data_IF_168882636204
#
_entry.id   IF_168882636204
#
_cell.length_a   1.000
_cell.length_b   1.000
_cell.length_c   1.000
_cell.angle_alpha   90.00
_cell.angle_beta   90.00
_cell.angle_gamma   90.00
#
_symmetry.space_group_name_H-M   'P 1'
#
loop_
_entity.id
_entity.type
_entity.pdbx_description
1 polymer ?
#
# COMPACT_ATOMS: atom_id res chain seq x y z
N UNK A 1 62.92 26.24 -10.27
CA UNK A 1 62.07 25.17 -10.50
C UNK A 1 61.64 24.22 -9.95
N UNK A 2 60.63 24.44 -9.56
CA UNK A 2 60.10 23.59 -8.37
C UNK A 2 58.84 22.51 -8.88
N UNK A 3 59.20 21.01 -8.64
CA UNK A 3 58.95 20.10 -9.03
C UNK A 3 57.60 19.95 -7.96
N UNK A 4 56.76 19.95 -8.98
CA UNK A 4 55.18 19.77 -8.43
C UNK A 4 54.56 18.27 -8.28
N UNK A 5 54.35 17.14 -7.08
CA UNK A 5 54.20 16.34 -6.95
C UNK A 5 53.41 15.38 -7.13
N UNK A 6 53.52 14.52 -8.11
CA UNK A 6 52.70 13.93 -9.10
C UNK A 6 50.97 12.75 -8.19
N UNK A 7 52.03 12.84 -6.59
CA UNK A 7 50.99 11.85 -5.85
C UNK A 7 49.85 12.99 -5.30
N UNK A 8 49.77 14.27 -5.35
CA UNK A 8 48.72 14.67 -4.96
C UNK A 8 47.90 14.91 -5.62
N UNK A 9 47.74 15.14 -7.08
CA UNK A 9 47.25 14.76 -8.39
C UNK A 9 45.85 13.67 -8.42
N UNK A 10 46.83 12.46 -8.38
CA UNK A 10 46.22 11.46 -8.01
C UNK A 10 45.29 10.87 -7.26
N UNK A 11 45.35 11.70 -5.63
CA UNK A 11 43.99 11.34 -4.43
C UNK A 11 43.37 12.55 -4.47
N UNK A 12 43.45 13.70 -5.03
CA UNK A 12 41.99 14.59 -5.41
C UNK A 12 41.08 13.91 -6.51
N UNK A 13 41.60 13.42 -7.37
CA UNK A 13 40.83 13.33 -9.07
C UNK A 13 39.99 11.76 -8.37
N UNK A 14 40.82 10.65 -7.53
CA UNK A 14 40.15 9.10 -7.03
C UNK A 14 39.02 9.82 -6.27
N UNK A 15 38.91 10.83 -5.39
CA UNK A 15 38.41 11.56 -4.15
C UNK A 15 36.95 12.13 -4.43
N UNK A 16 37.13 12.92 -6.10
CA UNK A 16 35.95 13.56 -6.48
C UNK A 16 35.50 12.44 -7.55
N UNK A 17 35.92 11.30 -8.40
CA UNK A 17 35.83 10.35 -8.56
C UNK A 17 34.32 9.66 -7.98
N UNK A 18 35.28 9.10 -6.56
CA UNK A 18 34.56 8.27 -5.47
C UNK A 18 33.16 8.97 -5.01
N UNK A 19 33.51 11.02 -5.10
CA UNK A 19 32.00 11.73 -4.78
C UNK A 19 31.00 11.51 -5.55
N UNK A 20 31.48 11.71 -6.88
CA UNK A 20 30.79 11.46 -8.04
C UNK A 20 29.93 10.06 -8.28
N UNK A 21 30.54 9.09 -7.79
CA UNK A 21 30.01 7.96 -7.69
C UNK A 21 29.06 7.52 -6.85
N UNK A 22 29.12 8.18 -5.57
CA UNK A 22 28.38 8.18 -4.47
C UNK A 22 27.20 9.15 -4.77
N UNK A 23 27.78 10.16 -5.41
CA UNK A 23 26.57 11.18 -5.16
C UNK A 23 25.59 10.31 -7.07
N UNK A 24 26.31 10.00 -7.47
CA UNK A 24 25.11 8.80 -9.06
C UNK A 24 24.60 7.92 -8.28
N UNK A 25 24.81 6.76 -7.44
CA UNK A 25 24.25 5.72 -6.53
C UNK A 25 23.27 6.21 -5.47
N UNK A 26 23.29 8.01 -5.05
CA UNK A 26 22.37 8.69 -4.27
C UNK A 26 21.38 9.10 -5.36
N UNK A 27 21.81 9.37 -6.51
CA UNK A 27 20.66 10.24 -7.49
C UNK A 27 19.74 8.73 -8.19
N UNK A 28 20.08 7.14 -7.98
CA UNK A 28 19.26 6.53 -8.67
C UNK A 28 18.79 6.31 -7.72
N UNK A 29 17.12 6.86 -7.80
CA UNK A 29 16.03 6.79 -6.72
C UNK A 29 15.58 5.15 -6.13
N UNK A 30 16.05 5.36 -5.04
CA UNK A 30 15.92 4.20 -4.09
C UNK A 30 14.66 4.15 -3.67
N UNK A 31 13.82 4.28 -4.33
CA UNK A 31 12.16 4.13 -4.00
C UNK A 31 11.76 2.27 -3.37
N UNK A 32 12.76 1.57 -4.08
CA UNK A 32 13.06 -0.21 -3.76
C UNK A 32 13.20 -0.03 -2.15
N UNK A 33 13.88 0.84 -1.49
CA UNK A 33 14.04 0.33 0.20
C UNK A 33 12.85 0.22 0.70
N UNK A 34 11.41 0.75 0.45
CA UNK A 34 10.40 0.79 0.47
C UNK A 34 9.85 -0.68 0.54
N UNK A 35 10.26 -1.74 -0.18
CA UNK A 35 9.92 -2.82 -0.22
C UNK A 35 10.50 -3.93 0.08
N UNK A 36 9.91 -4.69 1.08
CA UNK A 36 10.70 -5.83 1.35
C UNK A 36 9.54 -7.53 0.78
N UNK A 37 9.77 -7.43 -0.82
CA UNK A 37 9.09 -8.70 -1.22
C UNK A 37 9.44 -9.73 -0.71
N UNK A 38 9.10 -10.86 -0.85
CA UNK A 38 9.73 -12.05 -0.87
C UNK A 38 8.82 -13.59 -1.71
N UNK A 39 9.14 -14.56 -2.19
CA UNK A 39 8.81 -15.42 -3.57
C UNK A 39 7.71 -16.91 -2.05
N UNK A 40 8.25 -16.50 -1.16
CA UNK A 40 7.37 -17.50 0.00
C UNK A 40 6.24 -18.03 0.10
N UNK A 41 5.39 -19.12 -0.99
CA UNK A 41 3.85 -19.53 -0.23
C UNK A 41 3.85 -19.78 1.05
N UNK A 42 3.11 -18.65 1.91
CA UNK A 42 2.80 -19.31 3.24
C UNK A 42 1.64 -19.88 3.36
N UNK A 43 0.52 -19.12 2.74
CA UNK A 43 -0.55 -19.90 2.96
C UNK A 43 -1.70 -19.72 1.73
N UNK A 44 -2.49 -20.68 1.18
CA UNK A 44 -3.44 -20.70 0.50
C UNK A 44 -4.49 -20.45 0.76
N UNK A 45 -5.27 -19.60 0.02
CA UNK A 45 -6.55 -19.82 0.42
C UNK A 45 -7.52 -21.10 0.61
N UNK A 46 -7.13 -22.31 0.35
CA UNK A 46 -7.36 -23.32 0.07
C UNK A 46 -7.28 -24.14 2.05
N UNK A 47 -6.46 -23.74 2.10
CA UNK A 47 -5.81 -23.91 3.25
C UNK A 47 -6.94 -23.56 4.95
N UNK A 48 -7.67 -22.69 4.02
CA UNK A 48 -8.47 -21.95 5.02
C UNK A 48 -9.93 -22.25 4.92
N UNK A 49 -10.04 -22.85 3.93
CA UNK A 49 -11.27 -23.89 3.63
C UNK A 49 -11.84 -22.14 2.95
N UNK A 50 -11.40 -21.63 1.67
CA UNK A 50 -11.81 -20.49 0.93
C UNK A 50 -12.02 -20.71 -0.51
N UNK A 51 -13.03 -21.02 -1.02
CA UNK A 51 -13.02 -20.54 -2.52
C UNK A 51 -12.29 -19.47 -2.83
N UNK A 52 -11.47 -20.07 -4.19
CA UNK A 52 -10.35 -19.10 -4.66
C UNK A 52 -9.72 -19.60 -6.36
N UNK A 53 -9.95 -17.98 -7.04
CA UNK A 53 -9.29 -18.09 -8.23
C UNK A 53 -7.70 -17.46 -8.42
N UNK A 54 -6.44 -18.10 -9.10
CA UNK A 54 -5.43 -17.43 -9.44
C UNK A 54 -5.70 -16.70 -10.61
N UNK A 55 -5.84 -15.25 -10.61
CA UNK A 55 -5.18 -14.15 -11.29
C UNK A 55 -3.92 -13.67 -11.62
N UNK A 56 -3.87 -13.78 -13.01
CA UNK A 56 -2.74 -13.03 -13.64
C UNK A 56 -3.11 -12.01 -14.45
N UNK A 57 -2.81 -11.00 -14.60
CA UNK A 57 -2.94 -9.47 -14.95
C UNK A 57 -1.91 -9.16 -15.66
N UNK A 58 -1.92 -9.09 -17.19
CA UNK A 58 -0.89 -8.08 -17.68
C UNK A 58 -0.83 -6.17 -17.15
N UNK A 59 0.37 -5.85 -16.87
CA UNK A 59 0.40 -4.50 -16.57
C UNK A 59 0.89 -3.93 -18.16
N UNK A 60 0.55 -2.19 -18.35
CA UNK A 60 0.91 -1.65 -19.41
C UNK A 60 2.48 -1.94 -19.70
N UNK A 61 2.98 -1.87 -19.16
CA UNK A 61 5.02 -1.59 -18.95
C UNK A 61 5.20 -2.63 -19.53
N UNK A 62 4.44 -4.42 -18.70
CA UNK A 62 4.73 -5.46 -19.48
C UNK A 62 4.93 -6.59 -18.36
N UNK A 63 4.89 -6.07 -17.32
CA UNK A 63 4.65 -6.54 -16.28
C UNK A 63 3.80 -7.82 -16.26
N UNK A 64 3.80 -8.84 -15.51
CA UNK A 64 2.53 -10.19 -14.64
C UNK A 64 2.08 -9.72 -13.44
N UNK A 65 1.48 -9.43 -12.95
CA UNK A 65 0.96 -9.65 -11.95
C UNK A 65 0.20 -11.04 -11.25
N UNK A 66 0.28 -11.80 -10.40
CA UNK A 66 -0.36 -12.61 -9.88
C UNK A 66 -1.10 -11.84 -8.60
N UNK A 67 -2.73 -12.65 -8.62
CA UNK A 67 -3.46 -12.14 -7.43
C UNK A 67 -4.37 -13.25 -7.03
N UNK A 68 -5.34 -13.37 -6.39
CA UNK A 68 -6.45 -13.69 -5.70
C UNK A 68 -7.83 -13.32 -5.85
N UNK A 69 -9.10 -14.42 -6.53
CA UNK A 69 -9.56 -13.85 -6.27
C UNK A 69 -11.11 -14.81 -5.37
N UNK A 70 -11.75 -14.55 -4.48
CA UNK A 70 -12.29 -15.05 -3.54
C UNK A 70 -13.41 -14.87 -3.09
N UNK A 71 -14.22 -15.29 -4.14
CA UNK A 71 -15.58 -15.32 -4.06
C UNK A 71 -16.52 -15.37 -2.66
N UNK A 72 -17.52 -14.74 -2.50
CA UNK A 72 -18.26 -14.51 -1.85
C UNK A 72 -18.98 -15.50 -1.22
N UNK A 73 -19.37 -15.96 -0.17
CA UNK A 73 -20.10 -17.05 0.79
C UNK A 73 -21.59 -16.57 0.47
N UNK A 74 -21.96 -16.84 -0.59
CA UNK A 74 -23.31 -16.38 -0.57
C UNK A 74 -24.10 -16.65 -2.11
N UNK A 75 -25.57 -17.36 -1.61
CA UNK A 75 -26.04 -17.43 -3.18
C UNK A 75 -25.50 -16.81 -3.87
N UNK A 76 -26.02 -17.55 -5.57
CA UNK A 76 -25.15 -17.14 -6.57
C UNK A 76 -25.84 -15.61 -6.80
N UNK A 77 -25.07 -14.60 -7.52
CA UNK A 77 -25.00 -13.24 -7.54
C UNK A 77 -25.33 -12.31 -6.29
N UNK A 78 -25.51 -12.79 -5.24
CA UNK A 78 -25.83 -12.30 -4.02
C UNK A 78 -24.90 -11.84 -3.13
N UNK A 79 -23.92 -11.29 -3.26
CA UNK A 79 -22.62 -10.47 -2.73
C UNK A 79 -22.71 -9.56 -2.15
N UNK A 80 -22.88 -9.09 -1.03
CA UNK A 80 -22.19 -7.71 -0.44
C UNK A 80 -21.99 -6.38 -0.77
N UNK A 81 -20.80 -6.19 -1.25
CA UNK A 81 -19.84 -5.78 -2.34
C UNK A 81 -18.50 -6.45 -2.50
N UNK A 82 -17.95 -5.86 -2.80
CA UNK A 82 -16.34 -6.35 -3.28
C UNK A 82 -15.15 -5.25 -2.45
N UNK A 83 -14.03 -5.85 -1.76
CA UNK A 83 -13.48 -5.60 -1.09
C UNK A 83 -11.87 -5.95 -2.22
N UNK A 84 -11.46 -4.98 -2.67
CA UNK A 84 -10.19 -4.81 -3.00
C UNK A 84 -9.01 -4.70 -1.99
N UNK A 85 -8.44 -5.70 -1.36
CA UNK A 85 -7.36 -5.76 -0.37
C UNK A 85 -6.00 -5.22 -0.99
N UNK A 86 -5.14 -4.71 -0.35
CA UNK A 86 -3.89 -3.75 -0.84
C UNK A 86 -3.37 -4.35 0.31
N UNK A 87 -2.32 -5.45 0.34
CA UNK A 87 -1.29 -5.75 1.70
C UNK A 87 -0.18 -4.89 1.64
N UNK A 88 0.09 -5.03 2.81
CA UNK A 88 1.62 -4.14 3.62
C UNK A 88 2.74 -4.86 3.24
N UNK A 89 3.83 -4.26 3.48
CA UNK A 89 4.62 -4.01 2.79
C UNK A 89 5.68 -5.54 2.53
N UNK A 90 5.97 -6.23 3.66
CA UNK A 90 6.68 -7.33 4.00
C UNK A 90 5.66 -8.64 3.89
N UNK A 91 6.84 -9.80 3.00
CA UNK A 91 6.36 -10.72 2.16
C UNK A 91 5.19 -11.03 1.11
N UNK A 92 4.06 -11.16 1.15
CA UNK A 92 3.71 -10.99 0.12
C UNK A 92 1.99 -11.83 0.27
N UNK A 93 0.75 -11.68 -0.31
CA UNK A 93 -0.45 -11.83 -0.67
C UNK A 93 -0.76 -13.02 0.15
N UNK A 94 -0.11 -14.38 0.43
CA UNK A 94 -0.14 -15.62 1.05
C UNK A 94 0.05 -15.37 2.62
N UNK A 95 1.11 -14.43 3.29
CA UNK A 95 0.73 -13.77 4.63
C UNK A 95 -0.46 -12.80 4.57
N UNK A 96 -0.42 -12.01 4.12
CA UNK A 96 -1.43 -11.37 4.15
C UNK A 96 -3.15 -11.15 4.18
N UNK A 97 -3.33 -12.46 3.45
CA UNK A 97 -4.71 -13.17 3.29
C UNK A 97 -5.75 -13.20 4.70
N UNK A 98 -4.50 -13.53 5.83
CA UNK A 98 -5.03 -13.74 7.11
C UNK A 98 -5.88 -12.68 7.28
N UNK A 99 -5.87 -11.08 6.96
CA UNK A 99 -6.19 -10.19 7.40
C UNK A 99 -7.91 -9.70 6.78
N UNK A 100 -8.38 -10.77 5.54
CA UNK A 100 -9.25 -10.62 4.79
C UNK A 100 -10.08 -12.07 4.82
N UNK A 101 -9.82 -13.30 4.91
CA UNK A 101 -10.08 -14.21 5.23
C UNK A 101 -11.33 -14.57 5.36
N UNK A 102 -11.82 -13.49 6.52
CA UNK A 102 -13.05 -13.63 7.06
C UNK A 102 -14.13 -12.71 6.56
N UNK A 103 -14.08 -11.55 5.15
CA UNK A 103 -14.92 -11.57 4.57
C UNK A 103 -15.62 -12.21 3.21
N UNK A 104 -15.02 -13.17 2.80
CA UNK A 104 -16.05 -14.30 2.33
C UNK A 104 -17.58 -14.86 2.85
N UNK A 105 -17.06 -15.13 4.21
CA UNK A 105 -18.19 -15.85 5.43
C UNK A 105 -19.13 -14.48 5.49
N UNK A 106 -18.90 -12.89 5.89
CA UNK A 106 -19.71 -12.23 5.49
C UNK A 106 -20.21 -11.75 4.43
N UNK A 107 -20.51 -12.35 3.25
CA UNK A 107 -20.97 -12.13 2.29
C UNK A 107 -19.98 -11.05 1.16
N UNK A 108 -18.90 -10.86 1.37
CA UNK A 108 -17.94 -9.63 0.14
C UNK A 108 -17.28 -11.11 -0.11
N UNK A 109 -17.03 -10.69 -1.37
CA UNK A 109 -16.32 -10.56 -2.85
C UNK A 109 -14.66 -10.02 -1.86
N UNK A 110 -13.60 -10.89 -2.05
CA UNK A 110 -12.02 -10.37 -2.04
C UNK A 110 -11.57 -10.52 -2.99
N UNK A 111 -11.02 -9.57 -3.44
CA UNK A 111 -9.80 -9.20 -4.51
C UNK A 111 -8.75 -8.78 -4.12
N UNK A 112 -7.41 -9.58 -4.16
CA UNK A 112 -5.81 -8.75 -3.99
C UNK A 112 -5.05 -9.34 -4.70
N UNK A 113 -3.95 -8.33 -5.13
CA UNK A 113 -2.55 -9.08 -5.84
C UNK A 113 -1.61 -8.82 -5.30
N UNK A 114 -0.01 -9.69 -5.35
CA UNK A 114 1.07 -9.00 -5.47
C UNK A 114 1.33 -8.40 -5.89
N UNK A 115 2.00 -6.96 -5.67
CA UNK A 115 2.49 -5.77 -6.60
C UNK A 115 3.88 -6.21 -7.57
N UNK A 116 4.08 -6.13 -8.17
CA UNK A 116 5.63 -6.18 -9.08
C UNK A 116 6.71 -6.62 -8.06
N UNK A 117 7.46 -7.56 -8.24
CA UNK A 117 8.74 -8.41 -7.39
C UNK A 117 8.17 -9.03 -6.05
N UNK A 118 7.08 -9.11 -5.86
CA UNK A 118 6.22 -9.88 -4.68
C UNK A 118 5.17 -11.17 -4.96
N UNK A 119 5.54 -12.16 -4.28
CA UNK A 119 4.63 -13.50 -4.70
C UNK A 119 5.44 -14.15 -5.56
N UNK A 120 4.14 -14.43 -6.66
CA UNK A 120 4.24 -14.69 -7.64
C UNK A 120 4.55 -13.53 -9.13
N UNK A 121 4.48 -12.01 -8.82
CA UNK A 121 4.29 -11.30 -9.88
C UNK A 121 5.82 -11.32 -10.11
N UNK A 122 6.46 -10.96 -11.30
CA UNK A 122 7.42 -10.22 -12.21
C UNK A 122 7.51 -8.80 -11.67
N UNK A 123 8.91 -8.26 -12.09
CA UNK A 123 9.26 -6.96 -11.85
C UNK A 123 10.16 -6.70 -10.50
N UNK A 124 10.36 -5.60 -10.65
CA UNK A 124 11.28 -5.04 -9.31
C UNK A 124 10.34 -3.80 -8.63
N UNK A 125 10.03 -3.92 -7.13
CA UNK A 125 9.13 -3.36 -6.58
C UNK A 125 10.01 -1.54 -6.73
N UNK A 126 9.31 -0.85 -6.70
CA UNK A 126 9.45 0.41 -6.58
C UNK A 126 7.96 1.70 -6.51
N UNK A 127 7.95 2.47 -6.03
CA UNK A 127 6.62 3.29 -5.56
C UNK A 127 5.79 3.51 -6.89
N UNK A 128 6.55 3.87 -8.15
CA UNK A 128 5.34 4.32 -9.34
C UNK A 128 5.05 2.61 -9.99
N UNK A 129 6.01 2.15 -10.04
CA UNK A 129 5.34 0.69 -10.67
C UNK A 129 4.53 0.09 -9.59
N UNK A 130 4.17 0.41 -8.45
CA UNK A 130 2.97 -0.70 -7.62
C UNK A 130 2.17 0.48 -7.97
N UNK A 131 1.97 1.46 -8.10
CA UNK A 131 0.78 2.49 -8.05
C UNK A 131 0.45 2.24 -9.72
N UNK A 132 1.09 1.66 -10.75
CA UNK A 132 0.25 1.18 -12.08
C UNK A 132 -0.32 -0.36 -11.61
N UNK A 133 0.21 -0.83 -10.25
CA UNK A 133 -0.32 -2.23 -10.59
C UNK A 133 -1.46 -2.54 -9.78
N UNK A 134 -1.56 -1.38 -8.60
CA UNK A 134 -2.94 -1.53 -7.95
C UNK A 134 -4.31 -0.73 -8.90
N UNK A 135 -3.69 -0.08 -9.50
CA UNK A 135 -4.39 0.74 -10.38
C UNK A 135 -5.39 -0.55 -11.63
N UNK A 136 -3.94 -1.33 -12.27
CA UNK A 136 -4.10 -2.56 -13.21
C UNK A 136 -5.37 -3.47 -12.39
N UNK A 137 -5.19 -3.55 -11.25
CA UNK A 137 -6.06 -4.17 -10.32
C UNK A 137 -7.29 -4.24 -10.60
N UNK A 138 -7.20 -2.70 -10.02
CA UNK A 138 -8.47 -1.90 -10.03
C UNK A 138 -9.64 -1.60 -11.32
N UNK A 139 -9.03 -1.65 -12.79
CA UNK A 139 -9.46 -1.73 -13.73
C UNK A 139 -9.56 -3.24 -14.08
N UNK A 140 -9.22 -4.33 -13.42
CA UNK A 140 -9.79 -5.66 -13.92
C UNK A 140 -11.52 -5.81 -12.92
N UNK A 141 -10.94 -5.11 -12.12
CA UNK A 141 -12.17 -5.23 -11.13
C UNK A 141 -13.44 -4.26 -12.11
N UNK A 142 -13.12 -3.33 -12.94
CA UNK A 142 -14.23 -2.81 -13.18
C UNK A 142 -14.41 -2.98 -14.25
N UNK A 143 -14.28 -4.82 -15.13
CA UNK A 143 -15.15 -5.34 -16.19
C UNK A 143 -15.63 -6.29 -15.86
N UNK A 144 -15.70 -6.72 -14.28
CA UNK A 144 -16.59 -7.99 -13.64
C UNK A 144 -17.78 -7.36 -13.56
N UNK A 145 -18.86 -7.88 -14.41
CA UNK A 145 -19.97 -7.22 -14.17
C UNK A 145 -20.80 -7.09 -12.58
N UNK A 146 -20.28 -8.79 -11.70
CA UNK A 146 -20.75 -8.51 -10.79
C UNK A 146 -19.81 -7.31 -9.31
N UNK A 147 -18.79 -6.81 -9.86
CA UNK A 147 -18.85 -5.83 -8.95
C UNK A 147 -19.04 -4.27 -9.36
N UNK A 148 -19.40 -4.32 -10.95
CA UNK A 148 -19.89 -2.48 -10.89
C UNK A 148 -21.38 -2.11 -10.67
N UNK A 149 -21.96 -3.47 -10.45
CA UNK A 149 -23.38 -3.11 -10.05
C UNK A 149 -23.42 -2.90 -8.27
N UNK A 150 -22.19 -3.11 -7.33
CA UNK A 150 -22.44 -3.56 -6.36
C UNK A 150 -21.74 -2.62 -5.96
N UNK A 151 -21.40 -2.21 -4.05
CA UNK A 151 -20.87 -1.56 -3.60
C UNK A 151 -19.12 -2.26 -3.66
N UNK A 152 -17.96 -1.29 -4.10
CA UNK A 152 -16.93 -1.53 -3.90
C UNK A 152 -16.07 -0.45 -3.03
N UNK A 153 -14.80 -1.37 -2.19
CA UNK A 153 -13.96 -0.46 -1.39
C UNK A 153 -13.07 -0.98 -1.24
N UNK A 154 -11.71 -0.51 -1.12
CA UNK A 154 -10.59 -0.54 -1.01
C UNK A 154 -10.00 -0.64 0.27
N UNK A 155 -9.20 -1.73 0.77
CA UNK A 155 -9.16 -1.64 1.98
C UNK A 155 -7.25 -1.91 1.98
N UNK A 156 -6.14 -0.56 2.49
CA UNK A 156 -5.23 -0.79 2.25
C UNK A 156 -4.90 -0.82 3.93
N UNK A 157 -4.00 -1.80 3.57
CA UNK A 157 -2.91 -1.85 4.85
C UNK A 157 -1.40 -1.77 5.42
N UNK A 158 -1.07 -0.56 5.98
CA UNK A 158 0.39 -0.13 5.53
C UNK A 158 0.73 0.56 4.24
N UNK A 159 1.55 -0.31 4.17
CA UNK A 159 2.50 0.37 2.40
C UNK A 159 0.97 0.41 1.01
N UNK A 160 0.20 -0.81 1.45
CA UNK A 160 -1.12 -0.72 0.71
C UNK A 160 -2.16 0.47 1.08
N UNK A 161 -2.11 1.23 1.90
CA UNK A 161 -2.83 2.18 2.89
C UNK A 161 -2.67 3.24 1.85
N UNK A 162 -0.96 3.37 1.58
CA UNK A 162 -0.36 4.12 1.26
C UNK A 162 -0.98 4.53 -0.72
N UNK A 163 -0.45 3.34 -1.04
CA UNK A 163 -0.68 2.99 -2.18
C UNK A 163 -2.39 3.31 -2.22
N UNK A 164 -3.03 2.60 -1.48
CA UNK A 164 -4.93 2.89 -1.54
C UNK A 164 -5.19 4.66 -2.06
N UNK A 165 -4.76 5.32 -0.81
CA UNK A 165 -5.11 6.67 -0.81
C UNK A 165 -4.44 7.14 -2.56
N UNK A 166 -3.21 6.90 -2.73
CA UNK A 166 -2.98 7.62 -4.17
C UNK A 166 -4.11 7.30 -5.25
N UNK A 167 -4.38 5.78 -5.23
CA UNK A 167 -5.33 5.25 -6.24
C UNK A 167 -6.74 5.81 -6.23
N UNK A 168 -7.26 5.87 -5.04
CA UNK A 168 -8.48 6.13 -4.61
C UNK A 168 -8.87 7.76 -4.88
N UNK A 169 -7.83 8.62 -4.46
CA UNK A 169 -7.37 10.16 -5.38
C UNK A 169 -7.88 10.30 -6.38
N UNK A 170 -7.07 9.64 -6.82
CA UNK A 170 -7.11 9.99 -8.49
C UNK A 170 -8.56 9.33 -9.23
N UNK A 171 -8.86 7.96 -9.04
CA UNK A 171 -9.88 7.22 -9.63
C UNK A 171 -11.20 8.37 -8.98
N UNK A 172 -11.39 8.57 -8.33
CA UNK A 172 -12.87 9.26 -7.82
C UNK A 172 -12.99 10.57 -8.56
N UNK A 173 -11.66 11.22 -9.05
CA UNK A 173 -11.52 12.69 -10.19
C UNK A 173 -12.01 11.95 -11.23
N UNK A 174 -12.12 11.15 -11.96
CA UNK A 174 -12.37 10.58 -12.89
C UNK A 174 -13.61 9.44 -13.08
N UNK A 175 -14.61 9.93 -14.12
CA UNK A 175 -16.20 9.75 -14.03
C UNK A 175 -15.73 8.01 -14.34
N UNK A 176 -15.27 7.30 -14.14
CA UNK A 176 -14.99 5.49 -14.56
C UNK A 176 -16.11 5.28 -13.31
N UNK A 177 -16.15 3.44 -14.17
CA UNK A 177 -17.01 2.87 -13.74
C UNK A 177 -15.59 1.74 -12.99
N UNK A 178 -15.70 1.00 -11.96
CA UNK A 178 -16.97 1.17 -10.72
C UNK A 178 -16.54 2.62 -10.04
N UNK A 179 -17.73 2.83 -9.25
CA UNK A 179 -17.45 3.98 -8.25
C UNK A 179 -17.47 3.01 -6.85
N UNK A 180 -16.06 3.84 -6.11
CA UNK A 180 -15.51 3.76 -5.00
C UNK A 180 -16.77 3.61 -3.90
N UNK A 181 -17.09 3.04 -3.02
CA UNK A 181 -18.25 3.34 -1.86
C UNK A 181 -17.58 3.67 -0.66
N UNK A 182 -16.03 3.35 -0.11
CA UNK A 182 -15.98 3.57 0.67
C UNK A 182 -13.84 2.91 0.79
N UNK A 183 -13.19 3.88 1.13
CA UNK A 183 -11.64 3.35 1.57
C UNK A 183 -11.16 3.21 2.85
N UNK A 184 -10.94 2.08 3.45
CA UNK A 184 -10.57 1.39 4.63
C UNK A 184 -9.21 1.37 4.45
N UNK A 185 -8.29 2.53 5.62
CA UNK A 185 -6.92 2.46 5.64
C UNK A 185 -6.39 1.90 6.87
N UNK A 186 -5.32 0.76 6.76
CA UNK A 186 -5.24 -0.17 8.61
C UNK A 186 -3.38 0.45 8.67
N UNK A 187 -3.74 0.95 9.80
CA UNK A 187 -1.97 1.18 9.97
C UNK A 187 -1.32 2.01 8.94
N UNK A 188 -1.61 3.19 8.52
CA UNK A 188 -0.97 3.28 7.13
C UNK A 188 -0.37 4.74 7.80
N UNK A 189 0.84 4.70 7.05
CA UNK A 189 1.39 6.24 7.30
C UNK A 189 0.76 7.50 6.24
N UNK A 190 1.58 8.52 6.98
CA UNK A 190 0.72 9.63 5.90
C UNK A 190 1.43 10.32 5.05
N UNK A 191 2.59 9.89 4.85
CA UNK A 191 3.37 10.16 3.48
C UNK A 191 4.39 9.70 3.71
N UNK A 192 4.82 8.51 2.14
CA UNK A 192 6.23 8.18 2.03
C UNK A 192 7.92 8.56 2.41
N UNK A 193 7.78 10.08 2.28
CA UNK A 193 8.79 10.55 2.75
C UNK A 193 8.83 10.88 3.93
N UNK A 194 7.60 11.33 4.45
CA UNK A 194 7.53 11.22 6.09
C UNK A 194 8.09 10.15 6.90
N UNK A 195 7.52 9.17 6.59
CA UNK A 195 7.66 8.03 7.12
C UNK A 195 9.45 7.38 6.94
N UNK A 196 10.03 7.24 5.92
CA UNK A 196 11.11 7.24 5.37
C UNK A 196 12.23 8.11 6.19
N UNK A 197 11.75 9.29 6.16
CA UNK A 197 12.80 10.28 7.29
C UNK A 197 12.58 9.87 8.52
N UNK A 198 11.18 9.46 9.34
CA UNK A 198 11.44 9.23 10.86
C UNK A 198 11.97 7.55 10.47
N UNK A 199 11.98 6.90 10.05
CA UNK A 199 12.63 5.79 10.42
C UNK A 199 14.14 5.80 9.96
N UNK A 200 14.41 6.47 9.35
CA UNK A 200 16.17 7.19 8.99
C UNK A 200 16.79 8.09 10.27
N UNK A 201 16.12 8.95 11.03
CA UNK A 201 15.86 9.46 12.08
C UNK A 201 16.18 8.57 13.58
N UNK A 202 15.31 7.60 13.45
CA UNK A 202 15.23 6.40 14.34
C UNK A 202 16.52 5.90 14.93
N UNK A 203 17.61 5.90 13.93
CA UNK A 203 18.97 5.40 14.30
C UNK A 203 20.23 5.98 13.86
N UNK A 204 21.29 6.24 14.73
CA UNK A 204 21.86 6.97 15.29
C UNK A 204 22.97 7.10 14.09
N UNK A 205 23.12 6.23 13.03
CA UNK A 205 24.07 5.67 11.90
C UNK A 205 22.89 6.89 10.80
N UNK A 206 22.00 6.79 10.60
CA UNK A 206 21.27 7.30 9.52
C UNK A 206 20.85 8.77 9.70
N UNK A 207 20.69 9.16 11.17
CA UNK A 207 19.98 10.89 11.43
C UNK A 207 20.73 11.13 10.93
N UNK A 208 22.02 11.57 10.47
CA UNK A 208 22.40 12.96 9.86
C UNK A 208 22.26 12.89 8.58
N UNK A 209 22.03 11.96 8.01
CA UNK A 209 21.26 11.46 6.37
C UNK A 209 20.12 11.37 6.29
N UNK A 210 19.27 11.46 7.22
CA UNK A 210 17.80 11.65 7.08
C UNK A 210 16.85 12.71 6.47
N UNK A 211 17.56 13.79 6.10
CA UNK A 211 16.86 14.89 5.02
C UNK A 211 17.63 14.53 3.64
N UNK A 212 18.95 14.55 3.39
CA UNK A 212 19.19 14.02 1.74
C UNK A 212 18.93 12.60 1.34
N UNK A 213 18.05 11.82 2.63
CA UNK A 213 17.72 10.65 1.76
C UNK A 213 16.58 10.29 1.34
N UNK A 214 16.01 11.32 2.67
CA UNK A 214 14.52 11.54 2.22
C UNK A 214 14.10 11.94 1.23
N UNK A 215 14.71 12.87 0.56
CA UNK A 215 14.80 13.65 -0.70
C UNK A 215 14.88 13.10 -2.50
N UNK A 216 15.46 11.81 -2.25
CA UNK A 216 15.60 10.67 -3.12
C UNK A 216 13.72 9.84 -3.35
N UNK A 217 13.22 10.14 -2.28
CA UNK A 217 11.82 9.66 -2.62
C UNK A 217 10.88 10.80 -2.60
N UNK A 218 10.02 10.19 -3.70
CA UNK A 218 9.02 11.11 -4.69
C UNK A 218 8.01 11.96 -3.41
N UNK A 219 7.58 13.33 -3.71
CA UNK A 219 6.90 14.06 -2.61
C UNK A 219 5.24 13.64 -3.43
N UNK A 220 5.28 13.81 -4.71
CA UNK A 220 4.06 13.84 -5.48
C UNK A 220 3.23 12.89 -4.84
N UNK A 221 3.51 11.59 -4.17
CA UNK A 221 2.33 10.62 -3.24
C UNK A 221 2.36 10.55 -1.44
N UNK A 222 2.24 11.90 -1.33
CA UNK A 222 2.11 12.32 0.08
C UNK A 222 0.67 11.89 0.34
N UNK A 223 0.28 10.81 1.45
CA UNK A 223 -0.96 10.39 1.73
C UNK A 223 -1.95 11.91 2.16
N UNK A 224 -1.39 12.33 2.66
CA UNK A 224 -1.99 13.67 3.73
C UNK A 224 -2.50 15.01 2.32
N UNK A 225 -2.16 14.74 0.88
CA UNK A 225 -2.18 15.69 0.20
C UNK A 225 -3.02 15.13 -0.88
N UNK A 226 -2.84 13.79 -0.84
CA UNK A 226 -4.19 13.42 -1.72
C UNK A 226 -5.24 12.41 -0.81
N UNK A 227 -5.23 11.81 0.39
CA UNK A 227 -6.95 11.94 1.32
C UNK A 227 -8.03 13.01 1.14
N UNK A 228 -7.61 13.98 0.87
CA UNK A 228 -9.13 15.27 0.81
C UNK A 228 -9.56 14.92 -0.67
N UNK A 229 -8.90 14.42 -1.75
CA UNK A 229 -9.68 14.38 -2.85
C UNK A 229 -10.45 13.26 -2.84
N UNK A 230 -10.31 12.36 -1.97
CA UNK A 230 -11.07 11.06 -1.62
C UNK A 230 -12.69 11.25 -1.77
N UNK A 231 -13.16 12.36 -1.10
CA UNK A 231 -14.39 13.33 -0.98
C UNK A 231 -15.17 13.10 -2.30
N UNK A 232 -16.62 12.61 -2.17
CA UNK A 232 -17.39 12.78 -1.25
C UNK A 232 -17.54 11.11 -0.64
N UNK A 233 -16.32 10.18 -1.45
CA UNK A 233 -16.46 8.81 -0.77
C UNK A 233 -15.90 8.93 0.59
N UNK A 234 -16.84 7.47 1.23
CA UNK A 234 -16.07 7.53 3.34
C UNK A 234 -14.70 6.73 3.19
N UNK A 235 -14.50 7.62 4.18
CA UNK A 235 -13.00 7.15 4.50
C UNK A 235 -12.69 6.67 5.99
N UNK A 236 -12.14 5.10 6.02
CA UNK A 236 -12.02 5.12 7.34
C UNK A 236 -10.83 4.67 7.75
N UNK A 237 -10.18 5.69 9.04
CA UNK A 237 -8.85 5.80 9.35
C UNK A 237 -8.79 4.90 10.43
N UNK A 238 -8.13 3.39 10.65
CA UNK A 238 -7.61 2.46 11.86
C UNK A 238 -6.07 2.42 12.02
N UNK A 239 -6.48 3.42 13.55
CA UNK A 239 -4.71 3.20 13.84
C UNK A 239 -4.72 3.15 15.51
N UNK A 240 -3.44 2.15 15.39
CA UNK A 240 -2.99 1.40 16.74
C UNK A 240 -2.33 1.88 17.70
N UNK A 241 -2.57 2.35 18.85
CA UNK A 241 -1.93 3.30 19.88
C UNK A 241 -1.04 2.81 19.92
N UNK A 242 -1.05 0.97 20.00
CA UNK A 242 0.72 0.24 19.83
C UNK A 242 1.19 -0.24 18.99
N UNK A 243 1.03 0.17 17.84
CA UNK A 243 1.53 -0.12 16.60
C UNK A 243 2.97 0.74 16.75
N UNK A 244 3.62 -0.68 16.74
CA UNK A 244 5.53 -0.34 17.06
C UNK A 244 6.11 -0.12 15.75
N UNK A 245 5.46 -0.22 14.31
CA UNK A 245 6.08 0.22 13.17
C UNK A 245 5.78 1.65 12.93
N UNK A 246 4.02 2.13 12.50
CA UNK A 246 3.77 3.28 11.84
C UNK A 246 3.17 3.78 13.19
N UNK A 247 3.98 5.13 13.38
CA UNK A 247 3.33 5.91 15.26
C UNK A 247 1.92 6.45 14.99
N UNK A 248 1.39 6.08 15.70
CA UNK A 248 -0.07 6.88 16.20
C UNK A 248 -0.74 8.05 15.10
N UNK A 249 0.86 8.84 15.74
CA UNK A 249 0.22 10.24 15.00
C UNK A 249 0.71 10.43 13.29
N UNK A 250 0.37 9.39 12.54
CA UNK A 250 0.20 8.97 10.93
C UNK A 250 -1.10 8.88 10.64
N UNK A 251 -1.96 7.78 11.52
CA UNK A 251 -3.69 8.19 11.29
C UNK A 251 -3.87 8.99 11.89
N UNK A 252 -4.01 10.07 13.30
CA UNK A 252 -4.62 10.99 13.09
C UNK A 252 -4.11 12.33 12.04
N UNK A 253 -2.94 12.33 11.40
CA UNK A 253 -2.72 12.92 10.10
C UNK A 253 -3.40 12.90 9.27
N UNK A 254 -3.65 11.75 8.87
CA UNK A 254 -4.50 11.21 7.82
C UNK A 254 -5.88 11.67 7.66
N UNK A 255 -6.55 11.30 9.11
CA UNK A 255 -8.02 11.35 9.51
C UNK A 255 -8.04 13.18 9.52
N UNK A 256 -7.28 13.95 10.00
CA UNK A 256 -7.25 15.79 10.13
C UNK A 256 -7.32 16.18 8.71
N UNK A 257 -6.75 15.39 7.79
CA UNK A 257 -6.65 15.88 6.43
C UNK A 257 -7.83 15.25 5.61
N UNK A 258 -8.23 14.52 5.56
CA UNK A 258 -9.36 13.40 5.02
C UNK A 258 -10.59 14.54 5.34
N UNK A 259 -11.22 14.60 4.02
CA UNK A 259 -12.84 15.35 3.90
C UNK A 259 -13.94 14.45 4.07
N UNK A 260 -15.01 14.89 4.55
CA UNK A 260 -16.13 13.93 5.19
C UNK A 260 -16.72 13.57 4.09
N UNK A 261 -17.41 12.48 4.12
CA UNK A 261 -17.64 11.51 4.82
C UNK A 261 -16.39 11.31 5.57
N UNK A 262 -16.15 10.94 7.21
CA UNK A 262 -14.69 10.40 7.43
C UNK A 262 -14.94 9.47 8.87
N UNK A 263 -14.80 8.67 9.67
CA UNK A 263 -14.59 7.62 10.46
C UNK A 263 -12.91 7.75 10.80
N UNK A 264 -12.61 7.46 12.53
CA UNK A 264 -11.30 7.00 12.78
C UNK A 264 -11.57 6.10 13.91
N UNK A 265 -10.82 5.01 14.05
CA UNK A 265 -11.17 3.80 14.60
C UNK A 265 -9.47 3.47 15.20
N UNK A 266 -9.46 3.93 16.81
CA UNK A 266 -8.37 3.69 17.15
C UNK A 266 -8.69 2.47 17.92
N UNK A 267 -7.41 1.59 18.05
CA UNK A 267 -7.12 0.28 18.51
C UNK A 267 -6.53 0.23 19.18
N UNK A 268 -5.87 -0.87 19.69
CA UNK A 268 -4.73 -1.43 20.89
C UNK A 268 -4.34 -2.43 20.17
N UNK A 269 -4.04 -2.83 19.13
CA UNK A 269 -3.24 -4.27 18.67
C UNK A 269 -1.96 -4.07 18.25
N UNK A 270 -0.96 -4.82 17.64
CA UNK A 270 0.19 -4.67 17.45
C UNK A 270 0.02 -4.48 15.34
N UNK A 271 0.80 -4.13 15.28
CA UNK A 271 0.62 -3.60 13.09
C UNK A 271 0.04 -4.78 12.76
N UNK A 272 -0.39 -4.74 12.00
CA UNK A 272 -1.25 -5.67 10.51
C UNK A 272 -2.32 -6.77 11.69
N UNK A 273 -2.44 -6.35 12.97
CA UNK A 273 -3.02 -7.26 13.79
C UNK A 273 -4.80 -6.98 14.26
N UNK A 274 -5.12 -6.11 13.44
CA UNK A 274 -6.72 -4.95 13.59
C UNK A 274 -7.50 -6.07 13.40
N UNK A 275 -7.57 -6.98 12.37
CA UNK A 275 -8.79 -8.02 11.93
C UNK A 275 -8.49 -9.77 12.40
N UNK A 276 -7.38 -9.59 13.60
CA UNK A 276 -7.83 -10.78 14.66
C UNK A 276 -8.86 -10.78 15.97
N UNK A 277 -9.10 -9.40 16.03
CA UNK A 277 -10.24 -8.46 16.95
C UNK A 277 -11.69 -8.95 16.27
N UNK A 278 -12.04 -9.64 16.57
CA UNK A 278 -13.70 -9.70 15.87
C UNK A 278 -14.58 -8.72 16.70
N UNK A 279 -14.08 -7.64 17.60
CA UNK A 279 -14.77 -6.15 17.85
C UNK A 279 -14.26 -5.72 16.64
N UNK A 280 -13.44 -5.17 15.75
CA UNK A 280 -12.92 -4.46 15.04
C UNK A 280 -13.19 -4.61 13.13
N UNK A 281 -13.44 -5.84 13.36
CA UNK A 281 -14.25 -6.43 12.26
C UNK A 281 -15.69 -5.85 11.91
N UNK A 282 -16.48 -6.11 13.31
CA UNK A 282 -17.76 -5.62 13.14
C UNK A 282 -18.10 -4.00 13.08
N UNK A 283 -17.01 -3.24 13.27
CA UNK A 283 -16.76 -1.70 13.16
C UNK A 283 -16.34 -1.36 11.40
N UNK A 284 -15.59 -2.31 10.99
CA UNK A 284 -15.47 -2.24 9.29
C UNK A 284 -16.90 -2.37 9.13
N UNK A 285 -17.62 -3.67 9.04
CA UNK A 285 -18.78 -4.25 8.29
C UNK A 285 -19.64 -2.92 9.15
N UNK A 286 -20.02 -2.55 9.83
CA UNK A 286 -20.64 -1.01 9.90
C UNK A 286 -20.88 0.11 9.29
N UNK A 287 -19.39 0.33 8.96
CA UNK A 287 -18.92 1.45 8.03
C UNK A 287 -19.39 0.90 6.55
N UNK A 288 -19.09 -0.26 6.02
CA UNK A 288 -19.33 -1.00 4.81
C UNK A 288 -20.54 -0.89 4.48
N UNK A 289 -21.44 -1.02 5.50
CA UNK A 289 -23.18 -0.97 5.57
C UNK A 289 -23.60 0.47 5.29
N UNK A 290 -23.06 1.44 6.47
CA UNK A 290 -23.76 2.94 6.49
C UNK A 290 -23.82 3.50 5.29
N UNK A 291 -23.18 3.53 4.40
CA UNK A 291 -23.52 4.00 2.97
C UNK A 291 -24.42 3.58 1.97
N UNK A 292 -25.29 2.65 2.78
CA UNK A 292 -26.67 2.03 1.74
C UNK A 292 -27.76 2.38 2.04
#
# INVERSE_FOLDING_TARGET
MARRNPRVFLTATTARLSGLLVALLLLSGCSSVFFYPDRVTYITPDRLNLEYEDIYLGTADGETLHGWWLPAEAPENNARGTVYFLHGNAQNVSSHILNVAWLPERGYNVFTIDYRGYGKSTGDPDIEGALHDVETGLRWLAKKPDVTDRPLYILGQSLGGGLGIALASEWTQREEQPRLDGVILDGTFSGFRKIAREKLGGFWLTWPLQIPLSWTIPDDYEGVDHIPRISPVQVMVIHSVRDGIIPFHHGEALFEAAQEPKEFLQTDTPHGATFVIPGYRREVLRFMNAGR
#
